data_IF_330562509365
#
_entry.id   IF_330562509365
#
_cell.length_a   1.000
_cell.length_b   1.000
_cell.length_c   1.000
_cell.angle_alpha   90.00
_cell.angle_beta   90.00
_cell.angle_gamma   90.00
#
_symmetry.space_group_name_H-M   'P 1'
#
loop_
_entity.id
_entity.type
_entity.pdbx_description
1 polymer ?
#
# COMPACT_ATOMS: atom_id res chain seq x y z
N UNK A 1 -29.10 -5.11 -6.07
CA UNK A 1 -28.86 -3.57 -6.08
C UNK A 1 -27.49 -3.71 -5.57
N UNK A 2 -26.77 -2.56 -6.95
CA UNK A 2 -24.80 -2.14 -6.73
C UNK A 2 -25.11 -1.41 -5.36
N UNK A 3 -23.99 -1.98 -4.54
CA UNK A 3 -23.38 -0.72 -2.99
C UNK A 3 -23.18 0.37 -4.21
N UNK A 4 -23.28 1.57 -3.50
CA UNK A 4 -22.84 2.79 -4.43
C UNK A 4 -21.24 2.54 -3.97
N UNK A 5 -19.77 2.72 -5.18
CA UNK A 5 -18.52 2.98 -4.81
C UNK A 5 -18.64 3.99 -3.56
N UNK A 6 -18.05 4.22 -2.54
CA UNK A 6 -17.78 4.97 -1.90
C UNK A 6 -16.44 5.13 -1.45
N UNK A 7 -15.73 5.99 -2.30
CA UNK A 7 -14.61 6.33 -2.44
C UNK A 7 -13.72 7.16 -1.11
N UNK A 8 -14.50 7.28 0.14
CA UNK A 8 -14.09 8.22 0.89
C UNK A 8 -13.00 7.84 2.02
N UNK A 9 -13.35 6.08 2.42
CA UNK A 9 -12.51 5.68 3.28
C UNK A 9 -11.50 4.74 2.85
N UNK A 10 -11.24 4.68 1.22
CA UNK A 10 -10.46 4.06 0.59
C UNK A 10 -9.08 5.46 0.38
N UNK A 11 -9.39 6.63 0.18
CA UNK A 11 -8.73 7.95 -0.12
C UNK A 11 -7.83 7.89 1.40
N UNK A 12 -9.11 7.79 2.47
CA UNK A 12 -8.66 8.34 3.80
C UNK A 12 -7.72 7.53 4.49
N UNK A 13 -7.48 6.40 4.34
CA UNK A 13 -6.71 5.32 4.27
C UNK A 13 -5.42 5.60 3.19
N UNK A 14 -5.61 6.05 2.21
CA UNK A 14 -4.23 6.16 1.37
C UNK A 14 -3.59 7.07 2.02
N UNK A 15 -4.25 8.63 2.10
CA UNK A 15 -3.54 10.11 2.99
C UNK A 15 -2.37 9.21 4.59
N UNK A 16 -3.70 8.47 4.79
CA UNK A 16 -2.88 7.74 6.55
C UNK A 16 -1.58 7.10 6.12
N UNK A 17 -1.40 6.09 4.89
CA UNK A 17 -0.25 5.57 4.97
C UNK A 17 0.78 6.41 4.10
N UNK A 18 0.48 7.17 3.42
CA UNK A 18 1.28 8.10 2.94
C UNK A 18 1.62 9.08 3.92
N UNK A 19 1.02 9.67 4.80
CA UNK A 19 1.64 10.59 6.43
C UNK A 19 2.50 9.96 7.00
N UNK A 20 2.62 8.27 6.85
CA UNK A 20 3.75 7.47 7.55
C UNK A 20 4.89 7.70 6.96
N UNK A 21 5.21 7.85 5.76
CA UNK A 21 6.20 8.09 5.18
C UNK A 21 6.94 9.04 5.74
N UNK A 22 8.56 9.23 5.36
CA UNK A 22 9.32 10.41 5.16
C UNK A 22 8.64 11.93 4.67
N UNK A 23 9.20 12.95 5.31
CA UNK A 23 8.32 14.30 5.56
C UNK A 23 7.45 14.63 6.19
N UNK A 24 6.44 13.60 6.95
CA UNK A 24 5.64 13.81 7.83
C UNK A 24 5.96 12.77 8.90
N UNK A 25 6.29 11.34 8.94
CA UNK A 25 6.70 10.84 9.90
C UNK A 25 5.87 10.49 10.92
N UNK A 26 4.68 10.10 10.51
CA UNK A 26 3.24 9.50 11.36
C UNK A 26 3.36 8.33 11.51
N UNK A 27 4.50 7.65 11.92
CA UNK A 27 4.39 5.97 11.96
C UNK A 27 2.87 5.72 12.34
N UNK A 28 2.77 6.03 13.31
CA UNK A 28 1.29 5.57 14.70
C UNK A 28 0.44 5.60 13.31
N UNK A 29 0.34 6.03 12.65
CA UNK A 29 -0.80 5.71 11.61
C UNK A 29 -0.72 4.47 10.46
N UNK A 30 0.91 3.48 10.49
CA UNK A 30 1.00 3.06 9.76
C UNK A 30 0.18 1.59 9.78
N UNK A 31 0.35 1.76 11.55
CA UNK A 31 -0.77 -0.01 12.38
C UNK A 31 -2.13 0.31 11.66
N UNK A 32 -2.73 1.46 11.15
CA UNK A 32 -3.85 1.76 11.15
C UNK A 32 -4.72 2.12 9.90
N UNK A 33 -3.70 2.67 8.99
CA UNK A 33 -3.72 2.91 7.27
C UNK A 33 -4.69 2.05 6.90
N UNK A 34 -5.00 0.42 6.77
CA UNK A 34 -6.16 0.30 6.13
C UNK A 34 -6.93 -0.33 6.74
N UNK A 35 -7.27 0.06 8.17
CA UNK A 35 -8.68 0.09 9.04
C UNK A 35 -9.89 0.73 8.38
N UNK A 36 -9.70 1.90 7.58
CA UNK A 36 -10.99 2.42 6.34
C UNK A 36 -11.03 1.97 5.40
N UNK A 37 -10.02 1.52 4.63
CA UNK A 37 -10.15 0.57 3.57
C UNK A 37 -11.06 -1.04 3.98
N UNK A 38 -10.13 -1.34 5.02
CA UNK A 38 -11.20 -2.84 5.04
C UNK A 38 -12.34 -2.61 5.13
N UNK A 39 -13.23 -1.45 6.19
CA UNK A 39 -14.36 -1.22 6.40
C UNK A 39 -15.13 -1.14 4.95
N UNK A 40 -14.58 -0.47 3.90
CA UNK A 40 -15.02 -0.09 2.66
C UNK A 40 -14.95 -1.78 1.85
N UNK A 41 -13.93 -2.83 2.59
CA UNK A 41 -13.85 -3.80 1.98
C UNK A 41 -15.36 -4.99 2.18
N UNK A 42 -15.66 -4.85 3.41
CA UNK A 42 -16.74 -5.34 4.02
C UNK A 42 -17.94 -5.43 3.54
N UNK A 43 -18.28 -3.85 3.47
CA UNK A 43 -19.76 -3.33 2.62
C UNK A 43 -19.99 -2.78 1.43
N UNK A 44 -18.91 -3.39 0.99
CA UNK A 44 -18.90 -4.43 -0.57
C UNK A 44 -19.24 -5.76 -0.73
N UNK A 45 -20.36 -5.43 -1.70
CA UNK A 45 -20.53 -7.15 -2.06
C UNK A 45 -20.20 -7.66 -2.68
N UNK A 46 -19.84 -7.07 -4.15
CA UNK A 46 -18.81 -7.72 -5.48
C UNK A 46 -17.31 -7.29 -5.38
N UNK A 47 -16.83 -8.51 -5.50
CA UNK A 47 -15.75 -8.54 -5.36
C UNK A 47 -14.69 -8.04 -6.26
N UNK A 48 -15.26 -7.31 -7.84
CA UNK A 48 -14.72 -6.47 -8.80
C UNK A 48 -14.99 -5.09 -7.90
N UNK A 49 -15.76 -4.62 -7.80
CA UNK A 49 -15.49 -3.58 -6.63
C UNK A 49 -14.78 -3.35 -5.43
N UNK A 50 -14.56 -4.57 -4.78
CA UNK A 50 -13.32 -4.39 -3.83
C UNK A 50 -12.02 -4.04 -4.50
N UNK A 51 -11.83 -4.51 -5.79
CA UNK A 51 -10.68 -4.48 -6.47
C UNK A 51 -10.43 -3.28 -6.72
N UNK A 52 -11.64 -2.25 -7.51
CA UNK A 52 -11.38 -1.28 -7.88
C UNK A 52 -11.39 -0.50 -6.59
N UNK A 53 -11.90 -0.57 -5.55
CA UNK A 53 -11.71 0.48 -4.11
C UNK A 53 -10.31 0.30 -3.93
N UNK A 54 -9.15 -1.18 -3.63
CA UNK A 54 -8.01 -1.35 -4.02
C UNK A 54 -7.03 -0.56 -4.60
N UNK A 55 -7.59 -0.49 -5.89
CA UNK A 55 -6.71 0.21 -7.02
C UNK A 55 -6.58 1.56 -6.78
N UNK A 56 -7.73 1.91 -6.69
CA UNK A 56 -8.04 3.59 -6.38
C UNK A 56 -7.30 4.04 -5.16
N UNK A 57 -7.31 3.50 -3.74
CA UNK A 57 -6.51 3.12 -2.80
C UNK A 57 -4.87 3.61 -2.84
N UNK A 58 -4.61 2.80 -3.52
CA UNK A 58 -2.76 2.08 -3.84
C UNK A 58 -2.73 3.34 -5.06
N UNK A 59 -3.02 3.38 -6.16
CA UNK A 59 -2.83 4.45 -7.08
C UNK A 59 -3.21 6.11 -6.44
N UNK A 60 -3.94 6.30 -5.08
CA UNK A 60 -3.58 8.04 -4.56
C UNK A 60 -2.58 7.90 -3.60
N UNK A 61 -2.42 6.92 -3.08
CA UNK A 61 -0.96 6.54 -2.20
C UNK A 61 0.02 6.80 -2.93
N UNK A 62 0.44 5.74 -3.95
CA UNK A 62 1.64 6.44 -4.89
C UNK A 62 1.51 7.46 -5.30
N UNK A 63 0.65 7.73 -6.29
CA UNK A 63 0.72 9.30 -6.44
C UNK A 63 0.77 10.68 -5.26
N UNK A 64 0.67 10.43 -4.45
CA UNK A 64 1.08 11.61 -3.32
C UNK A 64 2.19 11.14 -2.75
N UNK A 65 2.84 10.07 -2.33
CA UNK A 65 4.12 9.31 -1.86
C UNK A 65 5.06 9.87 -3.30
N UNK A 66 4.80 9.86 -4.18
CA UNK A 66 5.83 9.67 -5.42
C UNK A 66 5.84 11.32 -5.67
N UNK A 67 5.17 11.99 -5.63
CA UNK A 67 4.74 13.40 -5.71
C UNK A 67 6.11 14.01 -6.60
N UNK A 68 6.96 14.00 -5.81
CA UNK A 68 8.76 14.75 -6.02
C UNK A 68 9.14 14.31 -7.68
N UNK A 69 8.54 12.51 -7.94
CA UNK A 69 9.08 12.55 -9.59
C UNK A 69 8.65 13.62 -10.45
N UNK A 70 7.48 14.52 -10.09
CA UNK A 70 6.81 15.28 -11.10
C UNK A 70 8.07 16.37 -11.50
N UNK A 71 8.75 16.71 -10.49
CA UNK A 71 9.58 18.18 -10.11
C UNK A 71 10.95 17.54 -10.96
N UNK A 72 11.15 15.56 -10.96
CA UNK A 72 12.47 15.35 -11.71
C UNK A 72 12.58 14.72 -12.95
N UNK A 73 10.87 15.08 -13.23
CA UNK A 73 10.88 14.69 -15.08
C UNK A 73 10.52 15.79 -15.47
N UNK A 74 10.19 16.75 -14.63
CA UNK A 74 9.93 18.15 -15.49
C UNK A 74 11.56 19.30 -15.43
N UNK A 75 12.51 18.73 -14.21
CA UNK A 75 13.52 19.39 -14.30
C UNK A 75 14.28 19.21 -14.93
N UNK A 76 14.88 18.00 -14.67
CA UNK A 76 15.78 17.06 -15.44
C UNK A 76 15.49 16.12 -16.54
N UNK A 77 14.37 15.86 -16.88
CA UNK A 77 13.75 15.17 -18.06
C UNK A 77 13.31 16.06 -19.06
N UNK A 78 13.63 17.33 -19.11
CA UNK A 78 12.74 18.14 -20.01
C UNK A 78 11.57 17.98 -20.09
N UNK A 79 10.55 17.36 -19.70
CA UNK A 79 9.41 17.02 -19.88
C UNK A 79 8.06 18.11 -19.89
N UNK A 80 7.37 17.99 -20.08
CA UNK A 80 6.48 18.98 -19.57
C UNK A 80 5.69 18.45 -18.41
N UNK A 81 4.45 19.48 -17.45
CA UNK A 81 3.85 18.74 -16.76
C UNK A 81 3.30 17.76 -16.63
N UNK A 82 2.12 18.14 -18.02
CA UNK A 82 1.08 17.09 -18.14
C UNK A 82 1.59 15.77 -18.53
N UNK A 83 2.94 15.29 -19.35
CA UNK A 83 3.62 14.09 -19.70
C UNK A 83 4.13 13.70 -18.28
N UNK A 84 4.35 14.57 -17.59
CA UNK A 84 5.37 14.08 -15.96
C UNK A 84 4.26 13.33 -15.02
N UNK A 85 2.86 14.31 -15.03
CA UNK A 85 1.61 14.03 -14.54
C UNK A 85 1.19 12.37 -15.08
N UNK A 86 1.54 11.78 -16.33
CA UNK A 86 0.82 10.75 -16.77
C UNK A 86 1.60 10.00 -16.14
N UNK A 87 3.10 10.25 -16.98
CA UNK A 87 4.42 9.31 -16.26
C UNK A 87 3.77 8.43 -15.00
N UNK A 88 3.47 9.92 -13.56
CA UNK A 88 3.71 9.53 -12.07
C UNK A 88 2.14 8.28 -12.04
N UNK A 89 1.37 8.78 -12.53
CA UNK A 89 -0.36 7.84 -12.80
C UNK A 89 0.38 6.68 -13.29
N UNK A 90 0.59 6.01 -14.34
CA UNK A 90 1.18 5.33 -15.21
C UNK A 90 1.87 4.29 -14.18
N UNK A 91 2.80 5.12 -13.47
CA UNK A 91 4.27 4.11 -12.59
C UNK A 91 3.11 3.88 -11.16
N UNK A 92 2.26 4.72 -10.75
CA UNK A 92 1.31 4.77 -9.43
C UNK A 92 0.49 3.04 -9.45
N UNK A 93 0.04 3.18 -11.14
CA UNK A 93 -0.86 2.51 -11.53
C UNK A 93 -0.38 1.11 -11.34
N UNK A 94 0.80 0.96 -12.29
CA UNK A 94 1.83 -0.32 -12.24
C UNK A 94 2.03 -0.87 -10.69
N UNK A 95 2.79 0.21 -9.88
CA UNK A 95 2.77 -0.53 -8.41
C UNK A 95 1.40 -0.98 -7.54
N UNK A 96 0.16 -0.11 -8.03
CA UNK A 96 -1.48 -0.71 -7.46
C UNK A 96 -1.62 -1.60 -7.93
N UNK A 97 -1.29 -2.67 -8.94
CA UNK A 97 -1.37 -4.12 -9.22
C UNK A 97 -0.81 -4.97 -8.93
N UNK A 98 0.46 -4.63 -7.75
CA UNK A 98 0.93 -5.75 -6.76
C UNK A 98 -0.40 -6.11 -6.13
N UNK A 99 -0.73 -4.67 -5.29
CA UNK A 99 -1.51 -4.37 -4.22
C UNK A 99 -3.28 -5.20 -4.72
N UNK A 100 -3.35 -5.17 -5.47
CA UNK A 100 -4.30 -5.23 -6.50
C UNK A 100 -4.38 -7.03 -6.16
N UNK A 101 -3.55 -7.25 -6.79
CA UNK A 101 -3.14 -9.21 -6.71
C UNK A 101 -3.07 -9.65 -5.35
N UNK A 102 -2.70 -8.89 -4.12
CA UNK A 102 -2.51 -9.06 -2.91
C UNK A 102 -3.52 -8.95 -1.75
N UNK A 103 -4.62 -8.24 -2.61
CA UNK A 103 -5.48 -8.57 -2.00
C UNK A 103 -6.95 -9.26 -2.77
N UNK A 104 -6.83 -9.44 -4.03
CA UNK A 104 -7.56 -10.71 -4.65
C UNK A 104 -7.27 -12.02 -3.89
N UNK A 105 -6.02 -12.45 -3.83
CA UNK A 105 -5.20 -13.55 -3.26
C UNK A 105 -5.86 -13.51 -1.61
N UNK A 106 -6.13 -12.39 -0.99
CA UNK A 106 -6.42 -12.63 0.54
C UNK A 106 -8.24 -12.67 0.40
N UNK A 107 -8.82 -12.01 -0.42
CA UNK A 107 -10.14 -12.36 -0.90
C UNK A 107 -10.88 -13.87 -1.48
N UNK A 108 -10.12 -14.64 -2.05
CA UNK A 108 -9.71 -15.52 -2.18
C UNK A 108 -9.89 -16.85 -1.16
N UNK A 109 -8.62 -16.49 -0.41
CA UNK A 109 -8.34 -17.21 0.73
C UNK A 109 -9.25 -17.18 1.81
N UNK A 110 -10.67 -15.76 1.82
CA UNK A 110 -11.35 -15.69 2.78
C UNK A 110 -11.17 -15.09 3.81
N UNK A 111 -9.89 -14.33 3.82
CA UNK A 111 -9.03 -13.84 5.25
C UNK A 111 -10.00 -13.08 5.64
N UNK A 112 -11.28 -12.46 4.97
CA UNK A 112 -11.56 -11.51 5.50
C UNK A 112 -13.02 -11.97 6.48
N UNK A 113 -13.43 -13.00 5.81
CA UNK A 113 -14.98 -13.64 6.16
C UNK A 113 -14.86 -13.59 8.08
N UNK A 114 -13.97 -14.56 8.37
CA UNK A 114 -13.75 -14.66 9.62
C UNK A 114 -12.54 -14.59 9.99
N UNK A 115 -11.96 -12.95 10.86
CA UNK A 115 -11.02 -12.41 10.97
C UNK A 115 -10.31 -13.26 12.22
N UNK A 116 -9.19 -14.14 12.48
CA UNK A 116 -8.55 -14.64 13.66
C UNK A 116 -6.76 -14.26 13.46
N UNK A 117 -6.23 -14.62 14.53
CA UNK A 117 -4.86 -14.23 14.08
C UNK A 117 -3.72 -14.90 13.37
N UNK A 118 -4.32 -16.55 13.01
CA UNK A 118 -3.63 -17.07 12.12
C UNK A 118 -4.09 -16.73 10.56
N UNK A 119 -4.89 -15.76 10.20
CA UNK A 119 -5.24 -15.14 9.26
C UNK A 119 -4.91 -13.93 8.97
N UNK A 120 -4.54 -13.18 10.09
CA UNK A 120 -3.72 -12.03 10.50
C UNK A 120 -2.14 -12.37 10.04
N UNK A 121 -1.84 -13.70 10.58
CA UNK A 121 -0.35 -14.21 9.86
C UNK A 121 -0.56 -14.30 8.54
N UNK A 122 -1.29 -14.96 7.45
CA UNK A 122 -1.17 -15.05 6.16
C UNK A 122 -1.42 -14.02 5.56
N UNK A 123 -1.90 -12.97 5.79
CA UNK A 123 -2.58 -11.30 5.71
C UNK A 123 -0.38 -10.75 5.66
N UNK A 124 -0.28 -10.77 6.65
CA UNK A 124 1.03 -10.32 6.64
C UNK A 124 2.07 -10.93 5.69
N UNK A 125 2.18 -12.42 5.86
CA UNK A 125 3.11 -13.37 4.79
C UNK A 125 2.75 -12.78 3.61
N UNK A 126 1.56 -12.83 2.92
CA UNK A 126 1.22 -12.37 1.85
C UNK A 126 1.66 -11.04 1.22
N UNK A 127 1.53 -9.94 2.02
CA UNK A 127 1.88 -8.82 1.88
C UNK A 127 3.60 -8.57 1.89
N UNK A 128 4.23 -9.12 2.75
CA UNK A 128 5.48 -9.11 2.60
C UNK A 128 6.20 -10.28 0.99
N UNK A 129 5.50 -10.87 1.10
CA UNK A 129 5.50 -12.09 -0.47
C UNK A 129 5.35 -11.10 -1.59
N UNK A 130 4.07 -9.72 -1.68
CA UNK A 130 3.64 -9.09 -2.92
C UNK A 130 4.87 -7.97 -2.68
N UNK A 131 5.40 -7.43 -1.92
CA UNK A 131 6.29 -6.56 -1.46
C UNK A 131 7.81 -7.08 -2.50
N UNK A 132 8.28 -8.52 -2.40
CA UNK A 132 9.48 -8.63 -2.50
C UNK A 132 9.00 -8.83 -3.76
N UNK A 133 8.30 -9.45 -4.71
CA UNK A 133 8.06 -9.66 -6.11
C UNK A 133 7.99 -8.39 -6.15
N UNK A 134 7.52 -7.37 -6.25
CA UNK A 134 7.15 -5.62 -6.79
C UNK A 134 8.88 -5.09 -7.04
N UNK A 135 10.13 -6.00 -5.62
CA UNK A 135 11.40 -5.62 -5.51
C UNK A 135 12.02 -6.65 -6.39
N UNK A 136 11.82 -7.35 -7.13
CA UNK A 136 12.50 -8.35 -8.22
C UNK A 136 12.02 -8.18 -9.34
N UNK A 137 10.45 -7.59 -9.49
CA UNK A 137 9.96 -8.01 -11.39
C UNK A 137 10.08 -6.61 -11.42
N UNK A 138 10.53 -6.95 -13.49
CA UNK A 138 10.92 -5.49 -14.08
C UNK A 138 11.95 -4.49 -13.31
N UNK A 139 13.22 -5.22 -13.14
CA UNK A 139 14.10 -4.23 -12.38
C UNK A 139 13.96 -4.12 -10.95
N UNK A 140 12.95 -4.12 -10.36
CA UNK A 140 12.32 -3.72 -9.12
C UNK A 140 11.75 -2.47 -8.77
N UNK A 141 11.19 -1.70 -7.70
CA UNK A 141 10.66 -0.88 -7.65
C UNK A 141 10.18 -0.90 -5.98
N UNK A 142 10.86 -1.25 -4.71
CA UNK A 142 10.68 -1.40 -3.20
C UNK A 142 10.07 0.08 -2.34
N UNK A 143 9.87 1.02 -3.63
CA UNK A 143 9.89 2.73 -2.66
C UNK A 143 8.58 2.28 -1.87
N UNK A 144 8.10 2.84 -0.79
CA UNK A 144 6.84 2.78 0.29
C UNK A 144 6.94 1.25 0.44
N UNK A 145 7.91 0.74 1.03
CA UNK A 145 7.96 -0.68 1.05
C UNK A 145 7.15 -0.15 3.10
N UNK A 146 6.12 -0.86 3.35
CA UNK A 146 5.46 -0.85 4.74
C UNK A 146 6.35 -0.93 5.72
N UNK A 147 7.64 -1.72 5.91
CA UNK A 147 8.82 -1.70 6.91
C UNK A 147 9.27 -0.26 6.94
N UNK A 148 9.41 0.14 6.13
CA UNK A 148 10.41 1.76 6.25
C UNK A 148 9.28 2.74 7.65
N UNK A 149 8.06 2.61 7.66
CA UNK A 149 7.03 2.92 8.57
C UNK A 149 7.81 2.72 9.95
N UNK A 150 7.84 1.73 10.09
CA UNK A 150 8.56 1.21 11.78
C UNK A 150 10.32 1.21 11.64
N UNK A 151 11.01 2.37 10.30
CA UNK A 151 12.45 2.17 10.88
C UNK A 151 12.89 4.15 11.82
N UNK A 152 11.88 4.21 11.95
CA UNK A 152 11.46 5.69 12.59
C UNK A 152 11.30 5.22 13.97
N UNK A 153 11.19 4.00 14.32
CA UNK A 153 10.95 3.84 15.61
C UNK A 153 12.11 2.52 16.49
N UNK A 154 12.99 3.07 17.01
CA UNK A 154 13.79 2.84 17.76
C UNK A 154 13.53 1.20 18.44
N UNK A 155 12.73 0.78 18.85
CA UNK A 155 12.54 -0.40 19.43
C UNK A 155 12.24 -1.17 18.74
N UNK A 156 11.29 -0.92 17.26
CA UNK A 156 11.18 -2.12 16.49
C UNK A 156 12.28 -2.12 15.20
N UNK A 157 13.20 -0.68 15.02
CA UNK A 157 13.86 -0.84 14.07
C UNK A 157 15.21 -1.78 14.22
N UNK A 158 15.18 -2.43 15.25
CA UNK A 158 16.39 -3.59 16.07
C UNK A 158 15.96 -4.68 15.62
N UNK A 159 15.05 -5.28 15.04
CA UNK A 159 13.89 -6.33 14.70
C UNK A 159 14.44 -6.70 13.02
N UNK A 160 15.40 -5.47 12.65
CA UNK A 160 16.36 -5.34 11.37
C UNK A 160 17.27 -6.40 11.35
N UNK A 161 17.82 -6.33 12.21
CA UNK A 161 18.96 -6.67 12.28
C UNK A 161 19.45 -8.31 12.41
N UNK A 162 17.92 -8.76 12.90
CA UNK A 162 17.44 -10.40 13.09
C UNK A 162 16.63 -10.63 10.94
N UNK A 163 15.34 -9.96 11.22
CA UNK A 163 14.62 -10.14 10.49
C UNK A 163 14.41 -9.13 9.00
N UNK A 164 15.61 -8.17 8.67
CA UNK A 164 16.24 -7.37 8.20
C UNK A 164 14.26 -6.34 7.72
N UNK A 165 14.29 -5.76 7.08
CA UNK A 165 13.01 -4.76 6.50
C UNK A 165 11.75 -5.58 6.10
N UNK A 166 11.67 -7.08 5.72
CA UNK A 166 11.04 -7.81 5.54
C UNK A 166 10.16 -8.07 6.61
N UNK A 167 10.57 -8.08 7.60
CA UNK A 167 10.49 -8.55 9.44
C UNK A 167 9.43 -7.48 9.90
N UNK A 168 9.77 -6.16 9.48
CA UNK A 168 9.21 -5.12 10.04
C UNK A 168 8.06 -4.87 9.38
N UNK A 169 7.91 -5.10 7.81
CA UNK A 169 7.07 -4.77 7.19
C UNK A 169 5.49 -6.10 7.11
N UNK A 170 6.17 -7.48 8.00
CA UNK A 170 5.50 -8.20 8.64
C UNK A 170 5.00 -7.62 9.74
N UNK A 171 5.71 -6.82 10.68
CA UNK A 171 4.99 -7.00 12.21
C UNK A 171 4.10 -5.44 11.84
N UNK A 172 4.09 -4.44 10.85
CA UNK A 172 3.04 -3.26 10.37
C UNK A 172 2.09 -3.86 9.75
N UNK A 173 1.97 -4.98 9.26
CA UNK A 173 0.99 -5.68 8.55
C UNK A 173 -0.09 -6.26 9.23
N UNK A 174 0.45 -6.86 10.56
CA UNK A 174 -0.09 -7.79 11.70
C UNK A 174 -0.38 -7.12 12.52
N UNK A 175 -0.22 -5.76 12.77
CA UNK A 175 -1.34 -5.10 13.49
C UNK A 175 -2.69 -4.65 13.48
#
# INVERSE_FOLDING_TARGET
>A
MRTPINLIAPIFSALLLTLSFPKWNLWIFGFFCFVPLFFSLIFTKENKNKLILVLIFEIFHFSTLLYWLVYTLTKYGNLNLIISLVLLLLLSSYLAFYYVFFFYTNLKLKIFESPNFIKGIFFSLTLVGIEYLRGKLLTGFTWGQLGYILSNFSPFLQLADIWGIWGLSFICALS
#
